data_IF_213469768677
#
_entry.id   IF_213469768677
#
_cell.length_a   1.000
_cell.length_b   1.000
_cell.length_c   1.000
_cell.angle_alpha   90.00
_cell.angle_beta   90.00
_cell.angle_gamma   90.00
#
_symmetry.space_group_name_H-M   'P 1'
#
loop_
_entity.id
_entity.type
_entity.pdbx_description
1 polymer ?
#
# COMPACT_ATOMS: atom_id res chain seq x y z
N UNK A 1 1.72 21.88 -47.65
CA UNK A 1 1.87 23.18 -48.22
C UNK A 1 2.28 23.83 -46.90
N UNK A 2 2.71 25.02 -46.52
CA UNK A 2 2.77 25.36 -45.06
C UNK A 2 1.57 26.16 -44.69
N UNK A 3 1.23 26.42 -43.49
CA UNK A 3 -0.48 26.69 -43.78
C UNK A 3 0.21 28.45 -43.60
N UNK A 4 -0.48 29.19 -44.25
CA UNK A 4 -0.19 30.88 -44.24
C UNK A 4 -1.13 31.58 -43.45
N UNK A 5 -0.93 31.65 -42.12
CA UNK A 5 -1.08 32.13 -41.12
C UNK A 5 -0.65 33.67 -41.08
N UNK A 6 -2.24 34.64 -40.40
CA UNK A 6 -1.72 35.47 -40.62
C UNK A 6 -0.17 36.42 -39.77
N UNK A 7 0.40 37.57 -39.93
CA UNK A 7 1.24 37.32 -38.59
C UNK A 7 0.77 37.66 -37.65
N UNK A 8 -0.36 38.34 -37.35
CA UNK A 8 -0.68 38.40 -35.68
C UNK A 8 -1.30 37.46 -35.05
N UNK A 9 -1.08 36.05 -36.02
CA UNK A 9 -1.61 34.65 -35.11
C UNK A 9 -0.19 34.51 -34.88
N UNK A 10 1.31 34.85 -35.26
CA UNK A 10 2.34 34.25 -34.20
C UNK A 10 2.53 35.39 -33.21
N UNK A 11 1.81 36.67 -32.91
CA UNK A 11 2.21 37.53 -32.00
C UNK A 11 1.45 37.12 -30.62
N UNK A 12 0.20 36.54 -31.08
CA UNK A 12 -0.94 35.89 -30.10
C UNK A 12 -0.17 34.51 -30.05
N UNK A 13 0.18 33.96 -30.71
CA UNK A 13 0.91 32.52 -30.27
C UNK A 13 1.93 32.71 -28.81
N UNK A 14 2.54 34.15 -29.34
CA UNK A 14 4.11 34.09 -28.31
C UNK A 14 3.85 34.44 -26.86
N UNK A 15 2.17 35.48 -27.15
CA UNK A 15 1.66 35.62 -25.81
C UNK A 15 1.23 34.33 -25.17
N UNK A 16 0.06 33.36 -25.96
CA UNK A 16 -0.51 32.51 -25.05
C UNK A 16 0.59 31.41 -25.35
N UNK A 17 1.82 31.24 -25.54
CA UNK A 17 3.12 30.63 -24.94
C UNK A 17 3.84 31.17 -23.34
N UNK A 18 3.57 32.53 -23.19
CA UNK A 18 3.96 33.22 -22.03
C UNK A 18 2.96 33.61 -21.08
N UNK A 19 1.60 33.12 -21.29
CA UNK A 19 0.50 33.65 -20.20
C UNK A 19 0.34 32.24 -19.22
N UNK A 20 0.30 32.96 -17.98
CA UNK A 20 0.66 31.59 -16.71
C UNK A 20 -1.06 31.88 -16.37
N UNK A 21 -1.61 32.90 -16.33
CA UNK A 21 -3.38 32.85 -15.94
C UNK A 21 -4.92 31.76 -16.64
N UNK A 22 -5.24 30.60 -16.15
CA UNK A 22 -5.58 29.81 -17.03
C UNK A 22 -6.85 30.30 -17.83
N UNK A 23 -7.59 31.39 -17.55
CA UNK A 23 -8.53 31.97 -17.99
C UNK A 23 -8.51 33.08 -19.13
N UNK A 24 -7.16 33.72 -19.26
CA UNK A 24 -6.26 34.31 -19.81
C UNK A 24 -5.74 33.47 -21.18
N UNK A 25 -5.15 32.51 -20.88
CA UNK A 25 -4.91 31.14 -21.61
C UNK A 25 -5.81 31.23 -22.64
N UNK A 26 -6.61 30.44 -21.75
CA UNK A 26 -8.13 29.85 -22.25
C UNK A 26 -8.53 31.39 -23.47
N UNK A 27 -8.73 32.33 -22.97
CA UNK A 27 -8.90 33.51 -23.76
C UNK A 27 -8.59 33.29 -25.58
N UNK A 28 -6.53 33.47 -24.87
CA UNK A 28 -5.75 33.72 -26.22
C UNK A 28 -6.46 32.01 -27.17
N UNK A 29 -6.49 31.13 -26.85
CA UNK A 29 -6.22 30.16 -27.13
C UNK A 29 -7.46 29.91 -27.97
N UNK A 30 -8.52 30.56 -27.69
CA UNK A 30 -9.94 30.60 -28.76
C UNK A 30 -10.23 31.88 -29.56
N UNK A 31 -9.17 33.01 -29.15
CA UNK A 31 -8.80 33.58 -30.71
C UNK A 31 -7.90 33.14 -31.67
N UNK A 32 -7.02 32.44 -30.59
CA UNK A 32 -6.33 32.03 -32.38
C UNK A 32 -6.90 30.99 -32.93
N UNK A 33 -7.83 30.30 -32.39
CA UNK A 33 -8.44 29.58 -33.17
C UNK A 33 -9.60 30.03 -34.00
N UNK A 34 -10.26 31.04 -33.46
CA UNK A 34 -10.46 32.00 -34.85
C UNK A 34 -10.23 32.96 -35.84
N UNK A 35 -8.86 33.27 -35.33
CA UNK A 35 -7.88 33.95 -36.92
C UNK A 35 -7.40 32.78 -37.62
N UNK A 36 -7.31 31.52 -37.15
CA UNK A 36 -7.18 30.38 -38.07
C UNK A 36 -7.90 29.92 -39.18
N UNK A 37 -7.55 30.05 -40.58
CA UNK A 37 -8.02 30.04 -41.71
C UNK A 37 -8.50 28.39 -41.68
N UNK A 38 -9.63 28.25 -42.26
CA UNK A 38 -10.52 27.01 -42.65
C UNK A 38 -10.07 26.26 -43.72
N UNK A 39 -8.84 25.51 -43.81
CA UNK A 39 -8.94 24.99 -44.74
C UNK A 39 -7.79 23.66 -44.60
N UNK A 40 -7.65 22.49 -45.31
CA UNK A 40 -6.84 20.90 -45.15
C UNK A 40 -5.22 21.15 -44.95
N UNK A 41 -5.05 22.01 -44.86
CA UNK A 41 -3.61 22.67 -44.41
C UNK A 41 -3.48 23.13 -42.82
N UNK A 42 -4.47 23.51 -42.23
CA UNK A 42 -4.69 23.80 -41.02
C UNK A 42 -5.68 23.07 -39.71
N UNK A 43 -6.06 22.26 -40.73
CA UNK A 43 -6.71 21.00 -39.85
C UNK A 43 -6.30 20.22 -38.66
N UNK A 44 -5.19 19.95 -38.91
CA UNK A 44 -4.14 19.42 -37.97
C UNK A 44 -3.64 20.69 -36.44
N UNK A 45 -3.49 21.51 -36.91
CA UNK A 45 -3.03 22.48 -35.71
C UNK A 45 -4.70 23.16 -35.16
N UNK A 46 -5.69 22.88 -35.81
CA UNK A 46 -7.06 23.21 -35.29
C UNK A 46 -7.30 22.28 -34.68
N UNK A 47 -6.99 21.19 -34.90
CA UNK A 47 -7.21 19.80 -34.04
C UNK A 47 -6.69 20.06 -32.38
N UNK A 48 -5.24 20.09 -32.51
CA UNK A 48 -4.08 20.18 -31.39
C UNK A 48 -4.96 21.67 -30.70
N UNK A 49 -5.59 22.83 -31.21
CA UNK A 49 -5.72 23.60 -30.58
C UNK A 49 -7.49 23.97 -30.12
N UNK A 50 -7.97 22.82 -30.46
CA UNK A 50 -9.25 22.77 -29.83
C UNK A 50 -9.23 21.41 -28.63
N UNK A 51 -8.00 20.58 -29.20
CA UNK A 51 -7.90 19.98 -27.81
C UNK A 51 -7.41 20.71 -26.24
N UNK A 52 -6.09 21.64 -26.75
CA UNK A 52 -5.85 22.74 -25.44
C UNK A 52 -6.76 23.59 -25.18
N UNK A 53 -7.48 24.02 -25.48
CA UNK A 53 -8.76 24.23 -25.76
C UNK A 53 -9.85 23.51 -24.34
N UNK A 54 -9.99 22.33 -24.87
CA UNK A 54 -10.80 20.95 -23.98
C UNK A 54 -10.23 21.13 -22.96
N UNK A 55 -8.74 21.46 -22.51
CA UNK A 55 -7.95 20.87 -21.50
C UNK A 55 -8.20 22.27 -20.59
N UNK A 56 -7.88 23.11 -20.90
CA UNK A 56 -7.88 24.27 -20.56
C UNK A 56 -9.21 24.62 -19.49
N UNK A 57 -10.51 24.52 -20.35
CA UNK A 57 -11.79 24.31 -20.11
C UNK A 57 -11.98 23.33 -18.96
N UNK A 58 -11.59 21.74 -18.18
CA UNK A 58 -11.44 21.20 -17.81
C UNK A 58 -10.46 21.45 -16.49
N UNK A 59 -9.43 22.37 -16.93
CA UNK A 59 -8.56 22.85 -15.19
C UNK A 59 -9.71 24.30 -14.70
N UNK A 60 -10.31 24.63 -15.62
CA UNK A 60 -10.98 25.79 -15.48
C UNK A 60 -12.26 25.62 -14.51
N UNK A 61 -12.94 24.30 -14.71
CA UNK A 61 -14.45 23.92 -14.75
C UNK A 61 -14.13 22.99 -13.46
N UNK A 62 -12.80 22.18 -13.03
CA UNK A 62 -12.13 21.76 -12.15
C UNK A 62 -11.72 22.16 -10.79
N UNK A 63 -11.48 23.50 -10.94
CA UNK A 63 -10.66 24.74 -10.24
C UNK A 63 -12.17 25.02 -9.42
N UNK A 64 -13.44 25.39 -10.11
CA UNK A 64 -14.61 25.84 -8.98
C UNK A 64 -15.17 25.42 -7.95
N UNK A 65 -14.97 23.74 -8.04
CA UNK A 65 -15.30 23.21 -6.79
C UNK A 65 -14.28 21.84 -5.92
N UNK A 66 -13.24 22.67 -6.17
CA UNK A 66 -12.46 22.26 -4.56
C UNK A 66 -12.06 22.83 -3.40
N UNK A 67 -13.04 23.30 -2.77
CA UNK A 67 -12.70 23.41 -1.44
C UNK A 67 -11.55 22.51 -0.98
N UNK A 68 -10.30 23.37 -1.25
CA UNK A 68 -9.08 22.84 -0.45
C UNK A 68 -8.39 21.57 -1.03
N UNK A 69 -8.17 21.07 -2.26
CA UNK A 69 -7.37 20.15 -2.70
C UNK A 69 -5.87 20.13 -2.37
N UNK A 70 -5.56 19.99 -0.95
CA UNK A 70 -4.51 19.86 -0.41
C UNK A 70 -3.71 19.03 -1.66
N UNK A 71 -2.73 19.76 -1.85
CA UNK A 71 -1.71 19.04 -3.03
C UNK A 71 -1.39 17.80 -2.23
N UNK A 72 -1.73 16.88 -2.83
CA UNK A 72 -1.06 15.36 -2.28
C UNK A 72 0.08 15.32 -2.36
N UNK A 73 0.26 15.18 -0.89
CA UNK A 73 1.42 14.79 -0.31
C UNK A 73 2.46 13.43 -0.98
N UNK A 74 3.22 13.75 -1.81
CA UNK A 74 4.09 13.05 -2.43
C UNK A 74 4.13 11.08 -1.74
N UNK A 75 3.98 11.63 -0.21
CA UNK A 75 4.01 10.20 0.71
C UNK A 75 2.42 9.81 1.01
N UNK A 76 1.28 10.85 0.52
CA UNK A 76 0.25 9.82 0.72
C UNK A 76 -0.21 8.47 0.21
N UNK A 77 0.90 8.07 -0.81
CA UNK A 77 0.48 6.58 -1.58
C UNK A 77 1.98 6.02 -1.21
N UNK A 78 2.12 4.96 -1.29
CA UNK A 78 3.04 3.61 -1.74
C UNK A 78 2.53 2.89 -2.58
N UNK A 79 2.85 2.81 -3.41
CA UNK A 79 2.50 1.13 -4.24
C UNK A 79 3.04 0.05 -3.58
N UNK A 80 2.01 -0.68 -3.26
CA UNK A 80 2.10 -2.02 -2.83
C UNK A 80 2.85 -3.23 -3.38
N UNK A 81 3.71 -3.48 -2.88
CA UNK A 81 4.99 -4.71 -3.91
C UNK A 81 4.41 -5.89 -2.73
N UNK A 82 4.83 -6.99 -3.54
CA UNK A 82 4.59 -7.98 -2.59
C UNK A 82 3.47 -8.81 -2.21
N UNK A 83 2.91 -9.42 -1.40
CA UNK A 83 2.56 -10.21 -0.93
C UNK A 83 0.84 -9.32 -0.60
N UNK A 84 1.97 -8.41 0.81
CA UNK A 84 1.13 -7.59 1.51
C UNK A 84 1.92 -6.21 1.90
N UNK A 85 1.35 -5.25 2.21
CA UNK A 85 1.62 -3.88 2.83
C UNK A 85 1.65 -3.99 4.44
N UNK A 86 2.70 -3.99 5.14
CA UNK A 86 2.38 -3.94 6.73
C UNK A 86 3.16 -2.56 6.89
N UNK A 87 2.81 -1.53 7.41
CA UNK A 87 3.12 -0.16 8.08
C UNK A 87 3.15 -0.41 9.82
N UNK A 88 4.11 0.18 10.00
CA UNK A 88 5.36 0.06 11.03
C UNK A 88 4.78 1.23 12.10
N UNK A 89 4.34 1.36 13.02
CA UNK A 89 4.33 2.88 14.07
C UNK A 89 4.89 2.43 15.03
N UNK A 90 4.74 3.72 16.20
CA UNK A 90 4.74 3.74 17.40
C UNK A 90 6.06 4.70 18.02
N UNK A 91 5.85 5.30 19.07
CA UNK A 91 6.48 6.59 19.18
C UNK A 91 8.05 6.90 19.04
N UNK A 92 8.50 7.91 19.01
CA UNK A 92 9.90 8.05 19.17
C UNK A 92 10.90 6.96 20.18
N UNK A 93 11.95 6.89 19.18
CA UNK A 93 12.74 5.48 19.83
C UNK A 93 12.54 4.40 20.28
N UNK A 94 10.80 3.81 19.23
CA UNK A 94 10.68 2.70 19.79
C UNK A 94 11.53 1.52 19.16
N UNK A 95 12.37 1.80 18.45
CA UNK A 95 12.97 0.90 17.69
C UNK A 95 12.29 0.21 16.06
N UNK A 96 11.47 1.42 15.30
CA UNK A 96 10.84 0.72 14.37
C UNK A 96 11.98 0.44 13.19
N UNK A 97 12.64 1.40 12.93
CA UNK A 97 13.66 1.22 12.20
C UNK A 97 14.66 0.64 11.84
N UNK A 98 15.34 0.24 13.13
CA UNK A 98 15.90 -0.92 13.88
C UNK A 98 15.32 -2.08 13.28
N UNK A 99 14.42 -2.35 13.68
CA UNK A 99 13.39 -3.67 13.48
C UNK A 99 13.11 -4.12 11.89
N UNK A 100 13.12 -3.03 10.88
CA UNK A 100 12.80 -3.20 9.41
C UNK A 100 14.17 -3.27 9.12
N UNK A 101 15.21 -2.84 9.70
CA UNK A 101 16.48 -2.97 8.93
C UNK A 101 17.09 -4.60 9.23
N UNK A 102 16.55 -5.01 10.52
CA UNK A 102 16.94 -6.12 10.75
C UNK A 102 16.18 -7.56 10.01
N UNK A 103 14.71 -7.18 9.68
CA UNK A 103 13.91 -7.60 9.40
C UNK A 103 13.87 -7.95 7.50
N UNK A 104 14.63 -6.96 6.93
CA UNK A 104 14.75 -6.75 5.18
C UNK A 104 16.05 -7.04 4.69
N UNK A 105 17.04 -6.96 5.34
CA UNK A 105 18.34 -7.58 5.15
C UNK A 105 18.83 -6.83 3.71
N UNK A 106 17.83 -6.00 2.98
CA UNK A 106 17.85 -4.92 1.85
C UNK A 106 18.44 -3.40 2.35
N UNK A 107 19.80 -3.46 1.32
CA UNK A 107 20.11 -1.99 1.25
C UNK A 107 18.38 -0.96 1.23
N UNK A 108 18.08 -0.02 1.87
CA UNK A 108 16.79 0.12 1.40
C UNK A 108 16.83 0.72 -0.29
N UNK A 109 16.03 0.68 -1.05
CA UNK A 109 15.75 1.20 -2.04
C UNK A 109 16.33 2.18 -1.79
N UNK A 110 17.34 3.04 -1.90
CA UNK A 110 17.42 4.53 -1.93
C UNK A 110 17.16 5.26 -2.96
N UNK A 111 15.43 5.50 -3.27
CA UNK A 111 15.80 6.83 -3.59
C UNK A 111 16.08 8.02 -3.57
N UNK A 112 16.81 8.38 -4.34
CA UNK A 112 18.11 9.38 -4.26
C UNK A 112 17.51 10.72 -3.72
N UNK A 113 17.30 10.17 -1.95
CA UNK A 113 16.95 11.99 -1.18
C UNK A 113 17.88 11.35 -0.21
N UNK A 114 18.73 12.66 0.39
CA UNK A 114 19.18 12.68 1.02
C UNK A 114 18.37 12.83 2.51
N UNK A 115 18.91 12.01 3.47
CA UNK A 115 18.94 11.63 4.89
C UNK A 115 17.86 13.10 5.92
N UNK A 116 15.94 12.73 5.79
CA UNK A 116 15.53 13.71 6.29
C UNK A 116 14.81 12.40 7.06
N UNK A 117 14.72 12.08 8.21
CA UNK A 117 14.01 11.42 9.12
C UNK A 117 12.59 11.59 9.11
N UNK A 118 11.76 12.74 8.03
CA UNK A 118 10.33 12.84 7.74
C UNK A 118 9.60 11.60 6.65
N UNK A 119 10.43 10.86 5.85
CA UNK A 119 9.87 10.21 4.98
C UNK A 119 9.85 8.66 5.27
N UNK A 120 8.48 8.16 4.79
CA UNK A 120 8.23 6.42 5.07
C UNK A 120 9.55 5.94 3.98
N UNK A 121 9.97 4.75 4.73
CA UNK A 121 10.79 4.03 3.79
C UNK A 121 10.05 2.58 3.56
N UNK A 122 10.49 2.05 2.64
CA UNK A 122 9.69 0.68 2.11
C UNK A 122 10.91 -0.05 2.44
N UNK A 123 10.56 -1.18 2.58
CA UNK A 123 11.86 -2.47 2.83
C UNK A 123 11.03 -3.64 2.19
N UNK A 124 11.70 -5.01 1.66
CA UNK A 124 10.91 -6.07 1.56
C UNK A 124 11.64 -7.35 2.95
N UNK A 125 10.59 -7.67 3.70
CA UNK A 125 10.34 -8.87 4.23
C UNK A 125 10.43 -10.27 3.39
N UNK A 126 10.94 -11.36 3.74
CA UNK A 126 11.29 -12.34 3.29
C UNK A 126 10.07 -13.42 4.36
N UNK A 127 9.84 -14.17 4.39
CA UNK A 127 9.15 -15.11 4.98
C UNK A 127 8.52 -16.32 4.06
N UNK A 128 9.85 -17.86 4.51
CA UNK A 128 9.16 -18.52 3.64
C UNK A 128 9.35 -18.38 2.21
N UNK A 129 8.80 -18.46 0.98
CA UNK A 129 8.61 -18.05 -0.26
C UNK A 129 7.42 -16.92 -0.75
N UNK A 130 7.01 -16.19 0.33
CA UNK A 130 6.56 -14.83 0.17
C UNK A 130 7.12 -13.51 0.54
N UNK A 131 6.47 -12.55 0.12
CA UNK A 131 7.62 -11.19 0.15
C UNK A 131 6.91 -10.33 0.38
N UNK A 132 6.32 -9.48 1.75
CA UNK A 132 6.03 -8.77 2.39
C UNK A 132 6.67 -7.39 2.52
N UNK A 133 5.78 -6.30 1.77
CA UNK A 133 6.35 -4.97 2.34
C UNK A 133 6.46 -4.15 3.82
N UNK A 134 7.13 -4.37 3.97
CA UNK A 134 7.39 -3.26 4.95
C UNK A 134 7.54 -2.03 5.25
N UNK A 135 6.77 -0.78 5.70
CA UNK A 135 6.65 0.37 5.74
C UNK A 135 6.72 0.86 7.12
N UNK A 136 8.27 1.43 6.75
CA UNK A 136 8.87 2.19 8.51
C UNK A 136 8.25 3.74 8.14
N UNK A 137 7.69 4.45 9.36
CA UNK A 137 7.03 5.60 9.49
C UNK A 137 7.79 6.46 10.29
N UNK A 138 8.00 7.41 10.18
CA UNK A 138 7.84 8.49 11.64
C UNK A 138 7.47 8.13 12.65
N UNK A 139 8.12 8.62 13.55
CA UNK A 139 6.97 8.48 15.26
C UNK A 139 5.81 9.13 15.43
N UNK A 140 5.69 8.78 16.56
CA UNK A 140 4.04 9.60 17.12
C UNK A 140 4.20 9.95 17.86
N UNK A 141 3.79 10.95 18.03
CA UNK A 141 4.32 11.95 19.22
C UNK A 141 2.96 12.81 19.78
N UNK A 142 2.44 13.15 20.99
CA UNK A 142 2.03 14.91 20.93
C UNK A 142 2.02 16.13 19.79
N UNK A 143 3.43 15.70 19.87
CA UNK A 143 4.14 17.16 18.54
C UNK A 143 4.15 16.64 16.86
N UNK A 144 4.43 15.28 16.95
CA UNK A 144 5.00 15.27 15.64
C UNK A 144 3.71 13.87 15.39
N UNK A 145 2.93 14.36 14.09
CA UNK A 145 1.99 13.21 13.22
C UNK A 145 1.91 13.51 11.92
N UNK A 146 2.49 13.30 11.14
CA UNK A 146 2.73 13.73 9.95
C UNK A 146 1.57 13.54 8.77
N UNK A 147 1.47 15.01 7.96
CA UNK A 147 -0.12 15.08 7.66
C UNK A 147 -0.41 13.47 6.49
N UNK A 148 0.26 12.75 6.18
CA UNK A 148 0.45 11.96 5.09
C UNK A 148 -0.01 10.63 5.79
N UNK A 149 0.71 10.50 7.12
CA UNK A 149 0.61 8.60 7.77
C UNK A 149 -0.92 8.00 8.21
N UNK A 150 -1.86 8.98 8.32
CA UNK A 150 -3.32 8.65 8.28
C UNK A 150 -3.42 7.70 6.84
N UNK A 151 -3.28 8.36 5.62
CA UNK A 151 -3.62 7.88 4.72
C UNK A 151 -2.85 6.36 4.57
N UNK A 152 -1.41 6.29 4.48
CA UNK A 152 -0.62 5.53 4.15
C UNK A 152 -1.17 3.88 5.73
N UNK A 153 -1.54 4.06 6.86
CA UNK A 153 -2.16 3.64 7.98
C UNK A 153 -3.39 2.96 7.33
N UNK A 154 -4.06 3.90 6.43
CA UNK A 154 -5.46 3.54 6.26
C UNK A 154 -5.42 2.23 4.58
N UNK A 155 -4.57 2.70 3.85
CA UNK A 155 -3.92 1.72 2.62
C UNK A 155 -3.11 0.99 3.38
N UNK A 156 -2.48 0.38 4.34
CA UNK A 156 -1.68 -0.73 4.83
C UNK A 156 -3.01 -1.74 4.87
N UNK A 157 -2.50 -3.14 4.76
CA UNK A 157 -3.09 -4.37 5.33
C UNK A 157 -3.30 -4.71 6.74
N UNK A 158 -1.85 -4.24 6.85
CA UNK A 158 -1.81 -4.65 9.01
C UNK A 158 -1.31 -3.49 9.51
N UNK A 159 -1.33 -3.26 10.20
CA UNK A 159 -0.29 -2.50 11.62
C UNK A 159 0.20 -3.06 12.33
N UNK A 160 1.63 -2.79 12.31
CA UNK A 160 2.23 -3.39 13.35
C UNK A 160 2.72 -1.93 14.18
N UNK A 161 2.30 -1.87 15.74
CA UNK A 161 2.70 -1.77 17.04
C UNK A 161 3.74 -1.83 16.90
N UNK A 162 4.99 -0.81 17.22
CA UNK A 162 6.26 -0.81 17.81
C UNK A 162 6.48 -0.13 19.27
N UNK A 163 6.29 -1.04 20.17
CA UNK A 163 6.72 -0.82 21.52
C UNK A 163 8.24 -1.03 22.36
N UNK A 164 8.59 -0.11 22.91
CA UNK A 164 9.86 -0.21 23.24
C UNK A 164 9.20 -0.54 24.48
N UNK A 165 9.70 -2.03 25.42
CA UNK A 165 9.41 -2.54 26.33
C UNK A 165 10.39 -2.29 27.71
N UNK A 166 11.63 -1.79 27.22
CA UNK A 166 12.51 -1.85 28.23
C UNK A 166 12.16 -0.30 28.91
N UNK A 167 11.98 0.67 28.37
CA UNK A 167 11.47 2.30 28.83
C UNK A 167 9.94 1.97 29.72
N UNK A 168 10.21 2.88 30.33
CA UNK A 168 9.31 3.13 32.02
C UNK A 168 8.13 4.13 31.32
N UNK A 169 6.98 4.04 31.64
CA UNK A 169 5.57 4.97 31.35
C UNK A 169 5.12 4.08 30.06
N UNK A 170 4.83 2.75 29.79
CA UNK A 170 4.61 2.09 28.34
C UNK A 170 3.25 2.88 28.36
N UNK A 171 2.69 2.56 29.44
CA UNK A 171 1.26 2.73 28.91
C UNK A 171 0.81 4.18 28.45
N UNK A 172 1.07 5.15 29.20
CA UNK A 172 0.93 6.81 28.53
C UNK A 172 1.50 7.10 27.54
N UNK A 173 2.76 6.76 26.57
CA UNK A 173 3.29 6.56 25.59
C UNK A 173 1.91 5.84 24.41
N UNK A 174 1.43 4.61 24.74
CA UNK A 174 0.77 4.10 23.77
C UNK A 174 -0.91 4.78 24.21
N UNK A 175 -1.21 5.34 25.46
CA UNK A 175 -2.61 6.26 25.24
C UNK A 175 -2.53 7.22 24.52
N UNK A 176 -0.88 8.07 24.34
CA UNK A 176 -0.48 9.64 23.48
C UNK A 176 -0.93 8.53 22.23
N UNK A 177 -0.32 7.72 21.61
CA UNK A 177 -0.73 7.41 20.46
C UNK A 177 -2.16 6.42 19.96
N UNK A 178 -2.71 5.97 20.50
CA UNK A 178 -3.82 5.95 20.39
C UNK A 178 -4.61 7.16 20.09
N UNK A 179 -4.72 8.17 21.30
CA UNK A 179 -5.45 9.33 21.10
C UNK A 179 -5.16 10.06 19.91
N UNK A 180 -4.19 9.92 18.97
CA UNK A 180 -3.55 10.72 17.99
C UNK A 180 -3.95 9.67 16.60
N UNK A 181 -4.26 8.30 17.01
CA UNK A 181 -4.92 7.85 16.41
C UNK A 181 -6.28 8.06 15.67
N UNK A 182 -6.89 7.74 16.86
CA UNK A 182 -8.56 8.72 16.81
C UNK A 182 -9.03 10.02 16.25
N UNK A 183 -8.06 10.87 17.05
CA UNK A 183 -8.61 12.60 16.30
C UNK A 183 -8.45 12.36 14.29
N UNK A 184 -7.53 11.03 13.94
CA UNK A 184 -7.40 10.78 12.88
C UNK A 184 -8.82 9.68 12.39
N UNK A 185 -9.56 9.57 12.94
CA UNK A 185 -10.49 8.36 12.96
C UNK A 185 -10.04 7.22 12.39
N UNK A 186 -8.81 6.98 12.88
CA UNK A 186 -8.47 5.46 12.79
C UNK A 186 -8.15 4.60 14.35
N UNK A 187 -8.49 3.07 13.87
CA UNK A 187 -9.12 2.72 15.35
C UNK A 187 -7.69 1.57 15.56
N UNK A 188 -7.14 1.17 16.16
CA UNK A 188 -5.96 -0.02 16.22
C UNK A 188 -6.87 -1.24 17.12
N UNK A 189 -6.84 -2.40 16.57
CA UNK A 189 -8.19 -3.55 16.64
C UNK A 189 -7.14 -4.83 16.53
N UNK A 190 -7.30 -5.68 17.51
CA UNK A 190 -6.81 -7.41 17.46
C UNK A 190 -7.65 -7.50 16.10
N UNK A 191 -9.13 -7.50 15.64
CA UNK A 191 -9.58 -8.20 14.32
C UNK A 191 -10.27 -6.41 14.06
N UNK A 192 -11.07 -7.32 12.76
CA UNK A 192 -11.81 -6.10 12.44
C UNK A 192 -13.34 -6.66 12.96
N UNK A 193 -14.13 -5.31 13.90
CA UNK A 193 -15.08 -5.93 13.82
C UNK A 193 -16.51 -6.45 12.77
N UNK A 194 -16.91 -7.38 13.28
CA UNK A 194 -17.88 -7.64 11.89
C UNK A 194 -19.15 -6.99 11.80
N UNK A 195 -19.23 -5.74 12.46
CA UNK A 195 -20.16 -4.72 12.76
C UNK A 195 -19.90 -3.33 12.82
N UNK A 196 -19.42 -2.49 11.79
CA UNK A 196 -18.76 -1.21 12.32
C UNK A 196 -20.04 0.34 12.55
N UNK A 197 -19.57 0.46 13.32
CA UNK A 197 -21.19 1.49 14.05
C UNK A 197 -21.06 2.50 13.53
N UNK A 198 -19.47 3.12 13.17
CA UNK A 198 -19.45 4.17 12.25
C UNK A 198 -18.51 4.16 11.25
N UNK A 199 -18.72 4.45 9.87
CA UNK A 199 -18.03 3.78 8.75
C UNK A 199 -16.95 5.10 8.68
N UNK A 200 -17.12 6.41 9.37
CA UNK A 200 -15.70 7.31 9.43
C UNK A 200 -14.63 6.45 9.73
N UNK A 201 -14.76 5.95 10.69
CA UNK A 201 -13.77 5.20 11.64
C UNK A 201 -12.72 4.36 10.05
N UNK A 202 -11.60 4.12 10.37
CA UNK A 202 -11.05 2.91 9.94
C UNK A 202 -10.39 1.91 11.04
N UNK A 203 -11.20 0.60 11.16
CA UNK A 203 -10.39 -0.22 11.82
C UNK A 203 -9.25 -0.63 11.16
N UNK A 204 -8.63 -0.97 11.97
CA UNK A 204 -6.98 -1.38 11.51
C UNK A 204 -6.67 -2.43 12.43
N UNK A 205 -6.54 -4.29 11.87
CA UNK A 205 -6.04 -5.23 12.16
C UNK A 205 -4.70 -4.97 12.84
N UNK A 206 -4.27 -4.84 13.71
CA UNK A 206 -2.85 -4.65 14.72
C UNK A 206 -2.50 -5.84 15.52
N UNK A 207 -1.05 -5.87 15.26
CA UNK A 207 -0.17 -6.74 16.41
C UNK A 207 0.73 -6.02 16.85
N UNK A 208 1.05 -6.40 17.96
CA UNK A 208 1.93 -5.76 18.76
C UNK A 208 3.04 -5.83 18.72
N UNK A 209 4.57 -5.38 18.62
CA UNK A 209 5.81 -5.66 18.90
C UNK A 209 6.55 -5.16 19.99
N UNK A 210 6.59 -6.18 21.03
CA UNK A 210 7.32 -5.96 22.25
C UNK A 210 8.38 -5.57 22.07
N UNK A 211 9.37 -4.71 21.75
CA UNK A 211 10.32 -4.58 21.34
C UNK A 211 11.13 -4.18 22.50
N UNK A 212 12.80 -4.41 22.21
CA UNK A 212 13.52 -4.56 22.69
C UNK A 212 13.53 -5.16 24.39
N UNK A 213 13.11 -6.79 24.28
CA UNK A 213 12.34 -7.27 25.68
C UNK A 213 13.37 -8.44 25.92
N UNK A 214 14.80 -8.07 25.59
CA UNK A 214 16.24 -8.77 26.57
C UNK A 214 16.83 -7.16 26.86
N UNK A 215 16.57 -6.38 26.58
CA UNK A 215 17.35 -5.68 27.40
C UNK A 215 16.69 -4.98 28.89
N UNK A 216 17.56 -3.98 29.57
CA UNK A 216 16.94 -4.08 30.99
C UNK A 216 15.91 -3.68 31.33
N UNK A 217 15.11 -4.79 32.20
CA UNK A 217 14.04 -4.52 32.18
C UNK A 217 12.93 -4.96 31.29
N UNK A 218 13.33 -5.49 30.02
CA UNK A 218 12.14 -5.62 28.96
C UNK A 218 11.25 -6.56 29.23
N UNK A 219 11.75 -7.69 30.35
CA UNK A 219 10.67 -8.72 30.63
C UNK A 219 9.64 -8.35 31.51
N UNK A 220 9.97 -7.00 32.70
CA UNK A 220 8.92 -6.29 32.60
C UNK A 220 8.07 -5.73 32.25
N UNK A 221 8.44 -4.90 31.30
CA UNK A 221 7.78 -4.32 29.96
C UNK A 221 6.81 -4.65 29.26
N UNK A 222 7.27 -6.26 29.19
CA UNK A 222 6.72 -7.62 28.39
C UNK A 222 5.46 -8.08 29.32
N UNK A 223 5.77 -7.89 30.36
CA UNK A 223 4.81 -8.59 31.06
C UNK A 223 3.51 -7.37 31.32
N UNK A 224 3.98 -6.40 31.69
CA UNK A 224 2.83 -5.16 31.70
C UNK A 224 2.18 -5.10 30.33
N UNK A 225 2.53 -5.26 29.25
CA UNK A 225 1.73 -4.91 28.00
C UNK A 225 0.70 -6.17 27.94
N UNK A 226 1.24 -7.35 28.09
CA UNK A 226 0.52 -8.45 27.73
C UNK A 226 -0.90 -8.14 28.96
N UNK A 227 -0.67 -7.63 30.24
CA UNK A 227 -1.50 -7.43 31.06
C UNK A 227 -2.26 -6.04 30.55
N UNK A 228 -2.06 -5.06 29.81
CA UNK A 228 -2.84 -3.96 29.24
C UNK A 228 -3.39 -4.22 27.89
N UNK A 229 -3.21 -4.79 27.46
CA UNK A 229 -3.73 -5.11 25.71
C UNK A 229 -3.61 -6.74 26.04
N UNK A 230 -4.61 -7.66 26.79
CA UNK A 230 -4.21 -8.68 26.68
C UNK A 230 -5.42 -9.76 25.45
N UNK A 231 -5.90 -9.12 24.99
CA UNK A 231 -6.47 -9.04 23.48
C UNK A 231 -6.29 -9.20 22.12
N UNK A 232 -4.91 -8.62 22.01
CA UNK A 232 -3.80 -7.96 20.79
C UNK A 232 -2.75 -9.44 20.89
N UNK A 233 -2.30 -9.45 19.55
CA UNK A 233 -1.22 -10.50 19.68
C UNK A 233 -0.01 -9.75 19.92
N UNK A 234 0.73 -10.12 21.04
CA UNK A 234 2.00 -9.37 21.22
C UNK A 234 3.39 -10.39 21.03
N UNK A 235 3.88 -9.71 20.28
CA UNK A 235 5.34 -10.36 19.86
C UNK A 235 6.58 -9.88 20.50
N UNK A 236 7.43 -10.93 21.58
CA UNK A 236 8.40 -10.17 21.78
C UNK A 236 9.60 -10.15 20.88
N UNK A 237 10.22 -8.92 20.86
CA UNK A 237 10.82 -9.15 19.42
C UNK A 237 12.71 -8.26 19.96
N UNK A 238 13.79 -8.40 19.11
CA UNK A 238 14.89 -8.21 19.55
C UNK A 238 15.98 -8.30 18.31
N UNK A 239 16.39 -7.18 18.09
CA UNK A 239 17.51 -7.12 16.78
C UNK A 239 18.76 -8.07 16.97
N UNK A 240 18.97 -8.59 18.53
CA UNK A 240 20.01 -9.12 19.11
C UNK A 240 19.60 -10.55 19.34
N UNK A 241 18.29 -10.88 18.53
CA UNK A 241 17.84 -12.42 18.95
C UNK A 241 17.22 -12.99 17.86
N UNK A 242 17.76 -13.50 16.90
CA UNK A 242 17.44 -14.16 15.54
C UNK A 242 16.13 -15.07 15.62
N UNK A 243 15.76 -16.06 16.31
CA UNK A 243 14.79 -17.10 16.94
C UNK A 243 13.38 -15.86 16.95
N UNK A 244 13.30 -14.48 18.14
CA UNK A 244 12.39 -13.40 18.34
C UNK A 244 11.96 -13.22 16.61
N UNK A 245 12.83 -13.27 15.73
CA UNK A 245 12.65 -12.12 14.37
C UNK A 245 12.48 -13.01 13.24
N UNK A 246 12.94 -14.67 13.88
CA UNK A 246 11.77 -15.65 12.83
C UNK A 246 10.47 -15.89 13.79
N UNK A 247 10.26 -16.27 14.79
CA UNK A 247 9.00 -15.72 15.28
C UNK A 247 8.26 -14.46 14.84
N UNK A 248 8.73 -13.55 14.68
CA UNK A 248 7.70 -12.07 14.28
C UNK A 248 7.52 -12.33 12.90
N UNK A 249 8.39 -12.87 12.27
CA UNK A 249 7.76 -13.04 10.52
C UNK A 249 6.67 -13.68 10.74
N UNK A 250 6.68 -14.99 11.41
CA UNK A 250 5.99 -15.95 11.08
C UNK A 250 4.58 -15.24 11.60
N UNK A 251 4.16 -15.11 12.93
CA UNK A 251 3.14 -13.63 13.55
C UNK A 251 2.81 -12.56 12.71
N UNK A 252 3.35 -12.05 11.88
CA UNK A 252 2.95 -11.29 10.70
C UNK A 252 1.95 -11.92 9.75
N UNK A 253 3.16 -12.96 9.50
CA UNK A 253 2.34 -13.69 8.09
C UNK A 253 1.03 -14.39 8.19
N UNK A 254 1.16 -14.98 9.54
CA UNK A 254 -0.31 -15.44 10.18
C UNK A 254 -1.18 -14.66 10.50
N UNK A 255 -0.94 -13.37 10.94
CA UNK A 255 -2.53 -12.35 10.94
C UNK A 255 -2.93 -11.52 9.96
N UNK A 256 -2.51 -12.08 8.72
CA UNK A 256 -2.43 -11.78 7.57
C UNK A 256 -3.44 -12.57 7.12
N UNK A 257 -4.35 -13.70 7.60
CA UNK A 257 -5.04 -14.73 7.32
C UNK A 257 -5.04 -15.27 5.61
N UNK A 258 -4.15 -15.01 5.37
CA UNK A 258 -3.94 -15.18 3.76
C UNK A 258 -3.40 -17.14 3.55
N UNK A 259 -3.25 -17.73 2.44
CA UNK A 259 -3.21 -19.32 1.70
C UNK A 259 -2.47 -18.72 1.23
N UNK A 260 -1.10 -19.60 0.43
CA UNK A 260 -0.30 -19.59 -0.36
C UNK A 260 -0.51 -20.82 -1.21
N UNK A 261 -1.12 -20.65 -2.79
CA UNK A 261 -1.02 -21.61 -4.06
C UNK A 261 0.07 -21.52 -4.85
N UNK A 262 0.67 -22.95 -5.02
CA UNK A 262 1.41 -22.88 -6.05
C UNK A 262 0.81 -23.26 -7.53
N UNK A 263 1.40 -23.02 -8.36
CA UNK A 263 0.76 -23.45 -9.74
C UNK A 263 1.69 -24.35 -10.48
N UNK A 264 1.12 -25.13 -10.88
CA UNK A 264 1.78 -26.19 -11.99
C UNK A 264 1.34 -26.56 -13.10
N UNK A 265 2.24 -26.34 -14.58
CA UNK A 265 1.74 -26.38 -15.92
C UNK A 265 1.42 -27.77 -15.86
N UNK A 266 0.58 -28.30 -16.96
CA UNK A 266 -0.03 -29.58 -17.64
C UNK A 266 1.40 -30.37 -17.43
N UNK A 267 1.98 -31.31 -17.14
CA UNK A 267 3.28 -31.78 -17.46
C UNK A 267 4.20 -31.67 -17.04
N UNK A 268 4.45 -30.28 -16.11
CA UNK A 268 5.96 -30.19 -15.32
C UNK A 268 5.63 -30.14 -13.81
N UNK A 269 6.92 -29.85 -13.34
CA UNK A 269 6.97 -30.01 -11.93
C UNK A 269 6.20 -28.36 -11.54
N UNK A 270 5.71 -28.55 -10.02
CA UNK A 270 5.52 -27.33 -9.57
C UNK A 270 6.80 -26.58 -9.35
N UNK A 271 5.90 -24.89 -9.54
CA UNK A 271 6.68 -23.94 -9.11
C UNK A 271 6.31 -23.47 -7.72
N UNK A 272 7.14 -23.36 -6.54
CA UNK A 272 7.72 -23.16 -5.53
C UNK A 272 7.86 -21.64 -5.42
N UNK A 273 8.69 -20.78 -6.26
CA UNK A 273 9.34 -19.57 -6.06
C UNK A 273 7.92 -18.85 -5.82
N UNK A 274 7.28 -18.40 -6.91
CA UNK A 274 5.97 -17.64 -7.00
C UNK A 274 4.67 -18.12 -6.53
N UNK A 275 4.44 -17.60 -5.14
CA UNK A 275 2.95 -18.40 -4.96
C UNK A 275 1.65 -17.57 -5.36
N UNK A 276 0.74 -17.74 -5.69
CA UNK A 276 -0.60 -16.85 -5.76
C UNK A 276 -0.98 -16.96 -4.30
N UNK A 277 -1.57 -15.86 -3.71
CA UNK A 277 -1.55 -15.42 -2.17
C UNK A 277 -3.27 -15.21 -2.52
N UNK A 278 -3.91 -16.03 -1.70
CA UNK A 278 -5.53 -15.46 -1.39
C UNK A 278 -6.08 -15.37 -0.04
N UNK A 279 -7.04 -15.04 0.30
CA UNK A 279 -7.32 -14.86 2.01
C UNK A 279 -8.09 -16.72 2.07
N UNK A 280 -7.71 -17.08 3.12
CA UNK A 280 -8.26 -18.16 4.28
C UNK A 280 -9.33 -18.71 3.63
N UNK A 281 -10.22 -19.83 2.52
CA UNK A 281 -11.31 -19.42 2.36
C UNK A 281 -11.44 -19.52 1.03
N UNK A 282 -10.22 -18.88 0.67
CA UNK A 282 -10.11 -18.46 -1.30
C UNK A 282 -10.24 -20.18 -1.86
N UNK A 283 -10.86 -19.51 -2.70
CA UNK A 283 -11.65 -21.13 -3.69
C UNK A 283 -10.16 -21.28 -5.26
N UNK A 284 -10.45 -22.03 -6.09
CA UNK A 284 -9.99 -22.71 -6.89
C UNK A 284 -10.08 -21.20 -8.27
N UNK A 285 -11.53 -21.05 -8.21
CA UNK A 285 -11.71 -19.89 -8.85
C UNK A 285 -11.01 -18.66 -8.53
N UNK A 286 -11.03 -18.68 -7.46
CA UNK A 286 -10.45 -16.64 -7.21
C UNK A 286 -8.35 -17.36 -7.49
N UNK A 287 -8.01 -18.39 -7.30
CA UNK A 287 -6.99 -18.41 -7.64
C UNK A 287 -6.78 -18.35 -9.44
N UNK A 288 -7.44 -18.42 -9.83
CA UNK A 288 -7.84 -18.33 -11.42
C UNK A 288 -8.04 -16.81 -11.61
N UNK A 289 -8.83 -16.19 -10.91
CA UNK A 289 -8.88 -15.07 -11.07
C UNK A 289 -8.20 -14.10 -10.86
N UNK A 290 -6.69 -14.36 -10.20
CA UNK A 290 -5.76 -13.53 -9.64
C UNK A 290 -4.74 -13.66 -10.65
N UNK A 291 -4.76 -14.58 -11.30
CA UNK A 291 -3.95 -14.90 -12.65
C UNK A 291 -4.72 -14.10 -13.78
N UNK A 292 -5.72 -14.24 -14.50
CA UNK A 292 -6.50 -13.48 -15.41
C UNK A 292 -8.16 -13.45 -14.95
N UNK A 293 -8.75 -12.41 -15.56
CA UNK A 293 -9.80 -12.75 -15.95
C UNK A 293 -10.67 -13.66 -16.76
N UNK A 294 -10.01 -13.43 -17.44
CA UNK A 294 -10.26 -14.87 -19.00
C UNK A 294 -10.08 -15.99 -18.41
N UNK A 295 -9.12 -16.19 -17.66
CA UNK A 295 -8.41 -17.34 -17.22
C UNK A 295 -9.57 -18.22 -16.70
N UNK A 296 -9.67 -17.48 -15.28
CA UNK A 296 -11.30 -18.02 -14.82
C UNK A 296 -12.55 -17.93 -15.46
N UNK A 297 -12.67 -17.77 -16.67
CA UNK A 297 -13.87 -17.53 -17.29
C UNK A 297 -13.98 -18.87 -18.35
N UNK A 298 -12.42 -19.57 -18.76
CA UNK A 298 -12.58 -20.63 -19.39
C UNK A 298 -12.15 -21.90 -18.31
N UNK A 299 -12.12 -21.68 -17.51
CA UNK A 299 -11.53 -22.59 -16.25
C UNK A 299 -12.78 -23.79 -16.39
N UNK A 300 -11.96 -25.23 -17.16
CA UNK A 300 -12.74 -26.42 -16.93
C UNK A 300 -13.17 -27.19 -15.34
N UNK A 301 -11.91 -27.00 -15.15
CA UNK A 301 -11.63 -28.05 -13.65
C UNK A 301 -10.47 -27.66 -13.22
N UNK A 302 -9.83 -28.32 -11.65
CA UNK A 302 -8.68 -28.13 -11.85
C UNK A 302 -8.34 -29.53 -11.17
N UNK A 303 -6.82 -29.71 -11.06
CA UNK A 303 -6.22 -31.05 -10.16
C UNK A 303 -5.47 -30.51 -9.39
N UNK A 304 -5.49 -31.07 -8.08
CA UNK A 304 -4.37 -30.25 -6.78
C UNK A 304 -3.98 -31.40 -6.18
N UNK A 305 -2.81 -30.86 -5.29
CA UNK A 305 -1.83 -31.88 -4.58
C UNK A 305 -1.75 -30.91 -3.53
N UNK A 306 -1.95 -31.48 -2.37
CA UNK A 306 -1.31 -31.25 -0.92
C UNK A 306 -1.54 -31.93 0.17
N UNK A 307 -1.37 -31.65 1.43
CA UNK A 307 -1.79 -32.71 2.76
C UNK A 307 -3.20 -32.91 2.69
N UNK A 308 -3.14 -34.25 2.95
CA UNK A 308 -4.23 -34.64 3.38
C UNK A 308 -5.38 -34.72 1.79
N UNK A 309 -4.54 -34.97 1.12
CA UNK A 309 -5.20 -34.71 -0.57
C UNK A 309 -5.38 -36.15 -1.15
N UNK A 310 -5.80 -36.57 -2.17
CA UNK A 310 -5.30 -37.81 -3.88
C UNK A 310 -4.80 -36.60 -4.09
N UNK A 311 -2.93 -37.69 -4.70
CA UNK A 311 -2.40 -37.14 -5.96
C UNK A 311 -3.51 -36.64 -7.49
N UNK A 312 -2.89 -35.42 -7.43
CA UNK A 312 -3.62 -34.79 -8.63
C UNK A 312 -5.34 -35.09 -8.64
N UNK A 313 -6.08 -35.19 -7.82
CA UNK A 313 -7.21 -35.09 -7.26
C UNK A 313 -7.98 -33.76 -8.03
N UNK A 314 -9.14 -34.33 -9.03
CA UNK A 314 -10.03 -33.03 -9.90
C UNK A 314 -11.08 -32.72 -9.27
N UNK A 315 -10.96 -31.23 -8.90
CA UNK A 315 -11.47 -30.40 -8.18
C UNK A 315 -12.18 -29.14 -8.81
N UNK A 316 -13.87 -29.17 -8.29
CA UNK A 316 -14.39 -28.28 -9.06
C UNK A 316 -13.76 -26.38 -8.86
N UNK A 317 -14.69 -25.88 -9.33
CA UNK A 317 -14.45 -24.42 -9.31
C UNK A 317 -14.40 -23.64 -8.23
N UNK A 318 -15.23 -24.09 -7.32
CA UNK A 318 -15.96 -23.67 -5.90
C UNK A 318 -15.30 -24.71 -4.71
N UNK A 319 -13.71 -25.17 -5.06
CA UNK A 319 -13.49 -26.12 -4.12
C UNK A 319 -12.43 -25.22 -3.38
N UNK A 320 -12.61 -25.08 -1.91
CA UNK A 320 -11.33 -24.62 -1.08
C UNK A 320 -10.68 -25.20 -1.20
N UNK A 321 -9.43 -23.75 -1.29
CA UNK A 321 -8.16 -24.34 -0.86
C UNK A 321 -7.30 -24.19 0.59
N UNK A 322 -6.27 -24.98 0.61
CA UNK A 322 -5.59 -24.92 1.79
C UNK A 322 -4.25 -24.05 1.54
N UNK A 323 -3.67 -23.68 3.23
CA UNK A 323 -2.15 -23.61 2.34
C UNK A 323 -1.13 -24.38 2.10
N UNK A 324 -0.13 -24.17 1.41
CA UNK A 324 0.97 -24.72 -0.06
C UNK A 324 0.29 -25.79 -0.67
N UNK A 325 -0.80 -25.94 -0.95
CA UNK A 325 -1.94 -26.77 -1.69
C UNK A 325 -0.99 -26.38 -3.59
N UNK A 326 -0.77 -27.31 -4.22
CA UNK A 326 -0.34 -27.12 -5.56
C UNK A 326 -1.86 -27.62 -6.61
N UNK A 327 -1.88 -26.29 -7.41
CA UNK A 327 -3.02 -26.26 -8.44
C UNK A 327 -2.58 -26.56 -9.76
N UNK A 328 -2.94 -27.14 -10.95
CA UNK A 328 -3.16 -27.37 -11.89
C UNK A 328 -4.07 -27.20 -13.04
N UNK A 329 -4.51 -26.00 -13.18
CA UNK A 329 -5.45 -25.36 -14.67
C UNK A 329 -5.88 -25.96 -15.53
N UNK A 330 -6.83 -26.41 -15.66
CA UNK A 330 -7.62 -27.09 -17.14
C UNK A 330 -8.45 -26.10 -17.79
N UNK A 331 -8.11 -25.34 -18.61
CA UNK A 331 -8.97 -24.70 -19.40
C UNK A 331 -9.50 -25.31 -21.11
#
# INVERSE_FOLDING_TARGET
>A
MPANLPPQYYELEREFKQETDLNEKLRLAKELLAMMPKHKGTDKLQADLKAKISKLKKQIDGGGKKHGARRADPHDHIDKEGAAQIILIGSPNSGKSSLVDALTHAKPLIGDYPYTTRDPLAGMMEFDTVQLQLIDTPPISEELFESYMPNLIRQADRVILVVDVSTPGLRSRIDVLISRLEEKRIILSPRIPDEIEDPRFAYKKTLIAAHKYLDENGDVGLAEIKKLYPEFTIVPTSILDDDSLEGFKKAVFESLEVIRVYTKKVGHEPDFVDPIILPIGGTVEDAAKSIHKDFAHNLQYAKIWGQGKFEGQRVKNSYVLSDKDVIEFHI
#
